data_IF_244832412159
#
_entry.id   IF_244832412159
#
_cell.length_a   1.000
_cell.length_b   1.000
_cell.length_c   1.000
_cell.angle_alpha   90.00
_cell.angle_beta   90.00
_cell.angle_gamma   90.00
#
_symmetry.space_group_name_H-M   'P 1'
#
loop_
_entity.id
_entity.type
_entity.pdbx_description
1 polymer ?
#
# COMPACT_ATOMS: atom_id res chain seq x y z
N UNK A 1 24.03 63.86 78.68
CA UNK A 1 24.14 62.93 77.45
C UNK A 1 22.97 61.75 77.83
N UNK A 2 21.93 61.02 77.56
CA UNK A 2 20.90 60.31 78.10
C UNK A 2 21.37 58.93 78.13
N UNK A 3 21.07 58.51 79.63
CA UNK A 3 21.20 57.32 79.60
C UNK A 3 19.77 56.68 79.19
N UNK A 4 19.75 55.93 77.67
CA UNK A 4 18.94 55.27 77.34
C UNK A 4 18.63 53.51 78.16
N UNK A 5 18.19 53.28 79.06
CA UNK A 5 17.89 52.47 79.42
C UNK A 5 16.66 51.82 78.86
N UNK A 6 17.46 50.67 78.18
CA UNK A 6 16.64 49.63 77.17
C UNK A 6 15.66 48.86 77.96
N UNK A 7 14.92 49.15 77.76
CA UNK A 7 13.48 49.00 78.54
C UNK A 7 13.31 47.96 78.03
N UNK A 8 13.85 46.97 79.23
CA UNK A 8 13.62 45.14 78.61
C UNK A 8 11.96 44.81 78.59
N UNK A 9 11.60 45.22 76.98
CA UNK A 9 10.20 44.60 76.65
C UNK A 9 10.20 43.07 76.82
N UNK A 10 9.68 43.17 77.86
CA UNK A 10 9.31 41.53 78.87
C UNK A 10 8.43 41.48 78.38
N UNK A 11 8.03 40.36 77.35
CA UNK A 11 6.73 40.07 76.56
C UNK A 11 5.74 39.79 77.95
N UNK A 12 4.73 41.12 77.91
CA UNK A 12 3.26 41.07 78.44
C UNK A 12 2.61 39.79 78.09
N UNK A 13 3.23 38.52 78.39
CA UNK A 13 2.10 37.60 78.43
C UNK A 13 0.91 37.88 79.65
N UNK A 14 -0.37 38.50 79.29
CA UNK A 14 -1.35 38.51 80.19
C UNK A 14 -1.53 36.92 80.30
N UNK A 15 -1.42 36.67 81.26
CA UNK A 15 -1.44 35.38 81.76
C UNK A 15 -3.14 34.82 81.92
N UNK A 16 -3.08 34.78 80.71
CA UNK A 16 -4.17 33.67 80.23
C UNK A 16 -4.18 32.69 81.08
N UNK A 17 -4.62 32.39 82.00
CA UNK A 17 -4.37 31.63 83.41
C UNK A 17 -4.81 29.94 82.73
N UNK A 18 -3.78 29.36 81.82
CA UNK A 18 -4.05 28.32 81.88
C UNK A 18 -3.69 26.91 82.33
N UNK A 19 -5.03 26.39 82.71
CA UNK A 19 -4.54 25.19 83.73
C UNK A 19 -4.06 24.25 83.03
N UNK A 20 -3.90 23.28 84.33
CA UNK A 20 -2.78 22.07 83.50
C UNK A 20 -3.15 21.19 82.37
N UNK A 21 -5.04 21.06 82.54
CA UNK A 21 -5.40 20.47 81.90
C UNK A 21 -5.56 21.18 79.95
N UNK A 22 -5.87 21.96 80.22
CA UNK A 22 -5.56 22.65 78.94
C UNK A 22 -4.51 22.55 78.14
N UNK A 23 -3.47 22.64 78.82
CA UNK A 23 -2.11 21.96 78.03
C UNK A 23 -1.93 20.57 77.80
N UNK A 24 -2.68 19.83 78.41
CA UNK A 24 -2.73 17.83 78.23
C UNK A 24 -3.81 18.02 77.04
N UNK A 25 -4.70 18.81 77.28
CA UNK A 25 -6.11 18.44 76.27
C UNK A 25 -5.06 18.94 74.53
N UNK A 26 -4.47 20.40 74.64
CA UNK A 26 -3.94 20.36 73.64
C UNK A 26 -2.60 20.31 72.93
N UNK A 27 -1.94 19.37 74.08
CA UNK A 27 -0.81 18.10 73.70
C UNK A 27 -1.78 16.92 73.22
N UNK A 28 -2.59 16.63 73.40
CA UNK A 28 -3.34 15.27 73.00
C UNK A 28 -4.00 15.37 71.89
N UNK A 29 -4.46 16.64 71.61
CA UNK A 29 -5.00 17.18 70.22
C UNK A 29 -3.95 17.12 69.51
N UNK A 30 -3.02 17.70 69.58
CA UNK A 30 -1.87 17.63 68.40
C UNK A 30 -1.40 16.70 68.34
N UNK A 31 -1.02 15.66 69.17
CA UNK A 31 -0.80 14.35 68.64
C UNK A 31 -1.74 13.30 67.97
N UNK A 32 -3.05 13.63 68.08
CA UNK A 32 -3.82 13.63 66.78
C UNK A 32 -3.49 13.78 65.44
N UNK A 33 -3.74 14.89 65.73
CA UNK A 33 -3.39 15.84 64.16
C UNK A 33 -2.78 15.38 63.45
N UNK A 34 -1.16 15.31 64.21
CA UNK A 34 0.03 14.67 63.87
C UNK A 34 0.07 13.55 63.63
N UNK A 35 -1.08 12.53 64.54
CA UNK A 35 -1.28 10.97 63.99
C UNK A 35 -1.51 10.91 62.12
N UNK A 36 -2.96 11.54 62.33
CA UNK A 36 -3.49 11.83 61.21
C UNK A 36 -2.55 12.47 59.74
N UNK A 37 -2.25 13.24 60.01
CA UNK A 37 -0.82 13.94 59.09
C UNK A 37 -0.26 12.79 58.87
N UNK A 38 0.11 12.32 59.53
CA UNK A 38 1.64 11.37 59.02
C UNK A 38 0.87 9.82 58.32
N UNK A 39 -0.34 9.16 58.55
CA UNK A 39 -0.78 8.48 57.91
C UNK A 39 -0.97 9.30 56.41
N UNK A 40 -1.33 9.95 56.30
CA UNK A 40 -2.33 10.70 55.34
C UNK A 40 -0.43 11.17 54.40
N UNK A 41 0.70 11.21 54.49
CA UNK A 41 1.38 11.39 53.89
C UNK A 41 1.96 9.98 53.85
N UNK A 42 2.39 8.92 54.23
CA UNK A 42 2.24 7.74 54.11
C UNK A 42 1.17 7.55 53.02
N UNK A 43 0.25 7.38 52.84
CA UNK A 43 -0.84 6.92 51.54
C UNK A 43 -0.80 7.65 50.79
N UNK A 44 -0.65 9.24 50.63
CA UNK A 44 0.09 10.23 49.08
C UNK A 44 1.32 9.27 48.53
N UNK A 45 2.22 8.70 49.81
CA UNK A 45 3.72 8.44 49.20
C UNK A 45 3.50 7.05 48.80
N UNK A 46 2.74 6.11 48.57
CA UNK A 46 2.07 5.00 48.20
C UNK A 46 2.00 5.35 47.26
N UNK A 47 0.34 6.33 46.79
CA UNK A 47 -0.50 6.44 45.89
C UNK A 47 0.86 6.95 44.55
N UNK A 48 1.33 8.18 44.95
CA UNK A 48 2.86 8.66 43.97
C UNK A 48 3.64 7.67 43.55
N UNK A 49 4.01 6.33 44.29
CA UNK A 49 4.47 5.32 43.82
C UNK A 49 3.69 4.30 43.30
N UNK A 50 2.70 4.08 43.25
CA UNK A 50 1.46 3.89 41.98
C UNK A 50 1.24 4.48 40.82
N UNK A 51 1.39 5.54 40.90
CA UNK A 51 0.85 6.64 39.83
C UNK A 51 2.44 6.33 39.24
N UNK A 52 3.48 6.50 39.56
CA UNK A 52 5.25 6.52 38.87
C UNK A 52 4.91 5.12 37.99
N UNK A 53 4.72 3.80 38.68
CA UNK A 53 4.84 2.55 37.96
C UNK A 53 3.57 2.34 36.71
N UNK A 54 2.59 2.74 37.29
CA UNK A 54 1.58 2.73 36.30
C UNK A 54 2.05 3.72 34.48
N UNK A 55 2.48 4.76 35.10
CA UNK A 55 3.12 5.91 33.97
C UNK A 55 4.21 5.16 32.87
N UNK A 56 4.94 4.45 33.98
CA UNK A 56 5.59 3.94 33.31
C UNK A 56 5.69 2.59 32.33
N UNK A 57 4.84 1.55 32.73
CA UNK A 57 4.19 0.85 32.33
C UNK A 57 3.14 1.11 31.19
N UNK A 58 2.44 2.13 31.26
CA UNK A 58 1.60 2.68 29.99
C UNK A 58 2.87 3.16 28.62
N UNK A 59 4.20 3.51 28.86
CA UNK A 59 4.23 4.38 28.07
C UNK A 59 5.41 3.08 27.11
N UNK A 60 5.49 2.12 27.90
CA UNK A 60 6.62 0.87 26.97
C UNK A 60 6.25 0.18 25.85
N UNK A 61 4.46 -0.10 25.72
CA UNK A 61 3.69 -0.65 25.25
C UNK A 61 3.63 0.34 23.96
N UNK A 62 3.22 1.22 23.77
CA UNK A 62 2.90 2.29 22.49
C UNK A 62 4.36 2.47 21.50
N UNK A 63 5.04 2.40 22.47
CA UNK A 63 6.37 2.46 21.58
C UNK A 63 6.99 1.25 21.48
N UNK A 64 6.89 0.16 21.53
CA UNK A 64 7.18 -1.54 20.79
C UNK A 64 5.91 -0.91 19.58
N UNK A 65 4.54 -1.04 19.78
CA UNK A 65 4.00 -0.79 18.74
C UNK A 65 3.49 -0.19 17.40
N UNK A 66 4.71 1.77 17.72
CA UNK A 66 5.18 2.22 16.96
C UNK A 66 6.12 1.86 16.08
N UNK A 67 7.44 0.98 16.91
CA UNK A 67 8.41 0.63 15.63
C UNK A 67 8.14 -0.71 14.96
N UNK A 68 6.89 -1.44 15.47
CA UNK A 68 6.76 -2.29 14.73
C UNK A 68 5.93 -1.86 13.18
N UNK A 69 5.12 -0.69 13.42
CA UNK A 69 4.19 -0.07 12.49
C UNK A 69 5.35 0.40 11.19
N UNK A 70 6.41 0.91 11.84
CA UNK A 70 7.33 1.66 11.40
C UNK A 70 8.01 0.70 10.46
N UNK A 71 8.53 -0.15 10.38
CA UNK A 71 8.72 -1.36 10.05
C UNK A 71 7.74 -2.34 9.29
N UNK A 72 6.80 -2.36 9.30
CA UNK A 72 5.51 -2.55 8.77
C UNK A 72 5.25 -1.93 7.20
N UNK A 73 5.17 -0.89 8.10
CA UNK A 73 4.96 0.43 6.81
C UNK A 73 6.28 0.40 5.43
N UNK A 74 7.50 0.33 6.15
CA UNK A 74 8.75 0.12 5.21
C UNK A 74 8.97 -1.32 4.57
N UNK A 75 8.29 -2.39 4.95
CA UNK A 75 8.00 -3.24 3.70
C UNK A 75 6.97 -3.13 3.00
N UNK A 76 5.79 -2.66 3.04
CA UNK A 76 4.91 -2.48 2.25
C UNK A 76 5.00 -1.58 1.08
N UNK A 77 6.04 -0.39 1.52
CA UNK A 77 6.47 0.83 0.58
C UNK A 77 7.52 -0.31 -0.33
N UNK A 78 8.55 -1.20 0.14
CA UNK A 78 9.39 -1.94 -0.85
C UNK A 78 8.64 -2.72 -1.65
N UNK A 79 7.78 -3.31 -1.44
CA UNK A 79 6.83 -4.31 -2.24
C UNK A 79 5.74 -3.21 -3.20
N UNK A 80 5.01 -2.62 -2.87
CA UNK A 80 4.68 -1.19 -3.58
C UNK A 80 5.57 -1.08 -4.72
N UNK A 81 6.66 -0.24 -4.52
CA UNK A 81 7.56 -0.25 -5.35
C UNK A 81 7.86 -1.50 -6.40
N UNK A 82 8.28 -2.34 -6.14
CA UNK A 82 8.44 -3.83 -6.96
C UNK A 82 7.28 -4.16 -7.66
N UNK A 83 5.92 -3.83 -7.29
CA UNK A 83 4.96 -3.89 -8.05
C UNK A 83 4.94 -2.93 -9.18
N UNK A 84 4.61 -2.01 -8.64
CA UNK A 84 4.55 -0.69 -9.92
C UNK A 84 5.90 -1.14 -10.92
N UNK A 85 7.01 -1.60 -10.58
CA UNK A 85 7.76 -1.68 -11.61
C UNK A 85 7.68 -3.00 -12.36
N UNK A 86 7.13 -4.20 -11.93
CA UNK A 86 6.55 -5.47 -12.34
C UNK A 86 5.45 -5.26 -13.39
N UNK A 87 4.50 -4.52 -12.69
CA UNK A 87 3.17 -3.65 -13.69
C UNK A 87 3.33 -2.82 -15.19
N UNK A 88 5.29 -2.04 -14.68
CA UNK A 88 5.30 -1.23 -15.75
C UNK A 88 5.87 -2.02 -16.92
N UNK A 89 6.60 -2.84 -16.69
CA UNK A 89 7.04 -4.12 -17.58
C UNK A 89 5.86 -4.66 -18.46
N UNK A 90 4.97 -5.44 -17.63
CA UNK A 90 3.83 -6.00 -18.31
C UNK A 90 2.89 -5.04 -19.20
N UNK A 91 3.05 -3.83 -18.82
CA UNK A 91 2.16 -2.77 -19.65
C UNK A 91 3.25 -2.67 -20.75
N UNK A 92 4.52 -2.57 -20.73
CA UNK A 92 5.65 -2.61 -22.21
C UNK A 92 5.10 -4.08 -22.97
N UNK A 93 4.96 -5.37 -22.64
CA UNK A 93 5.11 -6.12 -23.29
C UNK A 93 3.51 -6.69 -23.87
N UNK A 94 2.34 -5.84 -22.97
CA UNK A 94 0.87 -5.95 -23.37
C UNK A 94 1.11 -4.87 -25.13
N UNK A 95 2.04 -3.90 -24.93
CA UNK A 95 2.00 -2.80 -25.65
C UNK A 95 2.70 -3.51 -26.96
N UNK A 96 4.18 -4.33 -27.10
CA UNK A 96 4.28 -4.64 -28.29
C UNK A 96 3.96 -6.66 -28.26
N UNK A 97 3.27 -6.89 -27.43
CA UNK A 97 2.04 -8.31 -28.04
C UNK A 97 1.19 -7.56 -29.10
N UNK A 98 0.51 -5.99 -28.78
CA UNK A 98 -0.52 -5.62 -29.44
C UNK A 98 0.04 -5.75 -30.70
N UNK A 99 1.33 -4.57 -31.00
CA UNK A 99 2.06 -4.79 -32.12
C UNK A 99 2.44 -5.52 -32.89
N UNK A 100 2.81 -7.04 -32.79
CA UNK A 100 2.69 -8.43 -33.22
C UNK A 100 1.91 -8.64 -33.77
N UNK A 101 0.55 -8.37 -32.72
CA UNK A 101 -0.80 -9.25 -33.44
C UNK A 101 -1.40 -8.11 -34.42
N UNK A 102 -1.01 -6.89 -34.45
CA UNK A 102 -1.47 -6.03 -35.80
C UNK A 102 -0.34 -6.63 -37.03
N UNK A 103 0.67 -6.49 -36.81
CA UNK A 103 1.40 -7.20 -37.91
C UNK A 103 1.25 -8.50 -38.32
N UNK A 104 1.22 -9.56 -37.84
CA UNK A 104 0.98 -10.49 -38.21
C UNK A 104 -0.93 -10.78 -38.89
N UNK A 105 -2.19 -9.95 -38.24
CA UNK A 105 -3.16 -9.49 -39.28
C UNK A 105 -3.07 -9.28 -40.55
N UNK A 106 -1.86 -7.91 -40.12
CA UNK A 106 -2.08 -7.49 -41.45
C UNK A 106 -0.79 -8.57 -42.90
N UNK A 107 0.51 -8.83 -42.26
CA UNK A 107 0.73 -10.03 -42.90
C UNK A 107 -0.65 -11.18 -43.70
N UNK A 108 -1.37 -12.13 -42.78
CA UNK A 108 -2.11 -12.67 -43.15
C UNK A 108 -3.35 -12.30 -44.22
N UNK A 109 -3.78 -11.18 -44.10
CA UNK A 109 -4.50 -10.27 -44.99
C UNK A 109 -3.86 -9.83 -46.37
N UNK A 110 -2.32 -9.88 -46.72
CA UNK A 110 -1.79 -9.69 -47.62
C UNK A 110 -1.43 -11.02 -48.41
N UNK A 111 -1.33 -12.19 -47.63
CA UNK A 111 -1.00 -13.71 -47.95
C UNK A 111 -2.23 -14.51 -48.58
N UNK A 112 -3.65 -13.34 -47.94
CA UNK A 112 -5.17 -14.36 -48.62
C UNK A 112 -5.04 -13.79 -49.82
N UNK A 113 -4.88 -12.29 -49.95
CA UNK A 113 -4.90 -11.69 -51.22
C UNK A 113 -4.10 -12.06 -52.03
N UNK A 114 -2.21 -12.12 -51.52
CA UNK A 114 -2.26 -13.24 -52.79
C UNK A 114 -1.90 -14.53 -53.44
N UNK A 115 -2.70 -15.38 -52.40
CA UNK A 115 -3.21 -16.58 -52.54
C UNK A 115 -4.27 -16.18 -53.77
N UNK A 116 -5.39 -15.72 -53.37
CA UNK A 116 -6.61 -15.50 -54.11
C UNK A 116 -6.07 -15.04 -55.40
N UNK A 117 -5.15 -14.34 -55.94
CA UNK A 117 -4.94 -13.72 -57.19
C UNK A 117 -4.30 -14.78 -58.13
N UNK A 118 -3.31 -15.49 -57.28
CA UNK A 118 -2.56 -16.80 -57.38
C UNK A 118 -3.59 -17.76 -58.28
N UNK A 119 -4.67 -18.04 -57.23
CA UNK A 119 -5.65 -18.85 -57.91
C UNK A 119 -6.36 -18.55 -59.02
N UNK A 120 -6.49 -17.48 -59.42
CA UNK A 120 -7.36 -16.73 -60.57
C UNK A 120 -6.73 -17.01 -61.59
N UNK A 121 -5.46 -16.63 -60.96
CA UNK A 121 -4.22 -16.67 -62.66
C UNK A 121 -3.75 -17.99 -63.08
N UNK A 122 -3.74 -19.16 -62.18
CA UNK A 122 -4.62 -20.49 -62.19
C UNK A 122 -5.35 -21.21 -63.12
N UNK A 123 -6.34 -20.69 -62.93
CA UNK A 123 -7.80 -20.97 -63.43
C UNK A 123 -7.72 -20.31 -64.99
N UNK A 124 -7.18 -19.46 -64.80
CA UNK A 124 -7.16 -18.86 -65.86
C UNK A 124 -6.20 -19.50 -66.95
N UNK A 125 -5.13 -20.47 -66.48
CA UNK A 125 -3.89 -20.85 -67.03
C UNK A 125 -4.30 -21.91 -67.74
N UNK A 126 -5.30 -22.63 -66.73
CA UNK A 126 -5.95 -24.02 -66.98
C UNK A 126 -7.17 -23.60 -68.15
N UNK A 127 -7.72 -22.57 -68.01
CA UNK A 127 -8.92 -22.65 -69.04
C UNK A 127 -7.66 -22.08 -70.31
N UNK A 128 -7.36 -21.39 -70.96
CA UNK A 128 -6.29 -21.18 -71.93
C UNK A 128 -5.85 -22.06 -72.40
N UNK A 129 -5.41 -23.45 -71.69
CA UNK A 129 -4.97 -24.66 -72.24
C UNK A 129 -5.92 -25.94 -72.64
N UNK A 130 -7.21 -25.42 -71.96
CA UNK A 130 -8.18 -26.44 -72.23
C UNK A 130 -8.78 -25.83 -74.02
N UNK A 131 -8.61 -24.63 -73.97
CA UNK A 131 -9.29 -23.77 -75.54
C UNK A 131 -7.57 -24.54 -76.56
N UNK A 132 -7.24 -24.08 -76.04
CA UNK A 132 -5.87 -24.69 -76.99
C UNK A 132 -5.69 -26.09 -77.49
N UNK A 133 -6.06 -27.20 -76.61
CA UNK A 133 -6.41 -28.25 -76.96
C UNK A 133 -7.94 -28.91 -77.53
N UNK A 134 -8.89 -28.33 -77.52
CA UNK A 134 -9.75 -28.40 -77.60
C UNK A 134 -10.07 -27.98 -79.82
N UNK A 135 -9.01 -26.70 -79.88
CA UNK A 135 -8.47 -26.22 -81.05
C UNK A 135 -8.12 -26.61 -82.10
N UNK A 136 -6.86 -27.92 -81.64
CA UNK A 136 -5.94 -28.50 -81.91
C UNK A 136 -6.90 -29.84 -82.54
N UNK A 137 -7.61 -30.67 -81.50
CA UNK A 137 -8.72 -31.52 -81.78
C UNK A 137 -9.28 -31.23 -82.84
N UNK A 138 -10.18 -29.61 -83.23
CA UNK A 138 -10.72 -29.62 -84.19
C UNK A 138 -10.51 -29.51 -85.20
N UNK A 139 -8.79 -29.13 -85.60
CA UNK A 139 -8.02 -28.88 -86.90
C UNK A 139 -7.97 -30.77 -87.34
N UNK A 140 -7.73 -31.47 -86.23
CA UNK A 140 -7.40 -32.88 -86.68
C UNK A 140 -8.29 -33.26 -87.50
N UNK A 141 -9.40 -33.36 -86.99
CA UNK A 141 -11.18 -33.79 -87.43
C UNK A 141 -11.23 -33.25 -88.31
N UNK A 142 -10.68 -32.11 -88.83
CA UNK A 142 -11.24 -31.83 -89.99
C UNK A 142 -10.34 -32.08 -90.90
N UNK A 143 -9.03 -32.85 -90.89
CA UNK A 143 -8.19 -33.10 -91.60
C UNK A 143 -8.32 -34.20 -92.02
N UNK A 144 -9.08 -35.18 -91.03
CA UNK A 144 -9.15 -36.51 -91.58
C UNK A 144 -10.40 -37.21 -91.50
N UNK A 145 -11.07 -36.12 -92.56
CA UNK A 145 -12.47 -36.30 -93.22
C UNK A 145 -12.42 -37.00 -94.64
N UNK A 146 -12.96 -37.81 -94.94
CA UNK A 146 -12.50 -38.34 -96.50
C UNK A 146 -13.36 -37.72 -96.83
N UNK A 147 -12.91 -36.53 -98.50
CA UNK A 147 -13.27 -35.80 -99.68
C UNK A 147 -14.43 -37.37 -100.29
N UNK A 148 -15.56 -37.24 -99.88
CA UNK A 148 -16.37 -38.13 -100.23
C UNK A 148 -17.10 -37.52 -101.96
N UNK A 149 -16.06 -37.40 -103.08
CA UNK A 149 -16.32 -37.37 -104.18
C UNK A 149 -17.70 -37.89 -104.66
N UNK A 150 -18.66 -37.60 -104.87
CA UNK A 150 -19.93 -37.91 -105.78
C UNK A 150 -19.36 -37.85 -107.27
N UNK A 151 -19.25 -38.74 -107.70
CA UNK A 151 -19.16 -39.10 -109.30
C UNK A 151 -20.52 -39.69 -109.68
N UNK A 152 -21.26 -38.28 -110.85
CA UNK A 152 -22.33 -39.24 -111.07
C UNK A 152 -22.27 -39.10 -112.70
#
# INVERSE_FOLDING_TARGET
MADQTDEDEVFDFSNVEFTRDDLVIALNDMVKEYRKLSHSFEEAKAENMSLKNSSAESSSDELEDTDILKSELSKLQAENEMLKDETSELKAEIEALNQLVGSWNHSSQVLHKTSVYQKQANDKLVLDSTIVSSVRESQVLNHDQPMTSSIK
#
